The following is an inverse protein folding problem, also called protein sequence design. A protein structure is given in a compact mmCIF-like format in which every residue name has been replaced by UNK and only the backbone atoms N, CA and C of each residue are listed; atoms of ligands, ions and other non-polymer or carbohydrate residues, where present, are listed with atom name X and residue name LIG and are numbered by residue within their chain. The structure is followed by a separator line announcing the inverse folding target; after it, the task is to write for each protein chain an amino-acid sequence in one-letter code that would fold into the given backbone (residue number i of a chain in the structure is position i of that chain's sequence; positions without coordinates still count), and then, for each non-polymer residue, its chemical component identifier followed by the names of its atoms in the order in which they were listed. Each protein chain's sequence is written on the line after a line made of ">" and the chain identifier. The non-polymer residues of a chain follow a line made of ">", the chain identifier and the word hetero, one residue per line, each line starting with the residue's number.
data_IF_935603728915
#
_entry.id   IF_935603728915
#
_cell.length_a   1.000
_cell.length_b   1.000
_cell.length_c   1.000
_cell.angle_alpha   90.00
_cell.angle_beta   90.00
_cell.angle_gamma   90.00
#
_symmetry.space_group_name_H-M   'P 1'
#
loop_
_entity.id
_entity.type
_entity.pdbx_description
1 polymer ?
#
# COMPACT_ATOMS: atom_id res chain seq x y z
N UNK A 1 14.75 3.34 -7.72
CA UNK A 1 14.05 4.50 -7.03
C UNK A 1 13.06 3.77 -5.93
N UNK A 2 12.59 4.21 -5.16
CA UNK A 2 11.83 3.52 -3.83
C UNK A 2 10.48 4.01 -3.68
N UNK A 3 9.59 3.33 -3.00
CA UNK A 3 8.53 3.86 -2.71
C UNK A 3 8.23 3.71 -0.80
N UNK A 4 8.71 4.75 -0.02
CA UNK A 4 8.31 4.43 1.37
C UNK A 4 7.03 4.71 1.92
N UNK A 5 6.71 3.28 2.82
CA UNK A 5 6.02 3.37 3.30
C UNK A 5 5.62 3.00 4.84
N UNK A 6 4.71 2.82 5.68
CA UNK A 6 4.63 2.30 6.89
C UNK A 6 2.93 1.61 7.38
N UNK A 7 3.13 0.76 7.92
CA UNK A 7 1.67 0.17 8.98
C UNK A 7 1.24 0.99 10.00
N UNK A 8 0.30 1.09 9.85
CA UNK A 8 -0.70 2.18 10.75
C UNK A 8 -0.26 1.70 12.13
N UNK A 9 0.16 0.23 12.41
CA UNK A 9 0.63 0.17 13.54
C UNK A 9 2.24 0.31 13.96
N UNK A 10 2.71 0.34 13.00
CA UNK A 10 4.42 0.81 13.37
C UNK A 10 4.69 2.04 13.00
N UNK A 11 5.42 2.33 13.89
CA UNK A 11 5.62 4.19 14.18
C UNK A 11 7.11 4.27 12.72
N UNK A 12 7.43 2.94 12.30
CA UNK A 12 9.14 3.45 11.22
C UNK A 12 8.28 2.98 9.72
N UNK A 13 9.61 3.83 8.79
CA UNK A 13 8.96 3.62 8.24
C UNK A 13 9.89 2.38 7.08
N UNK A 14 9.28 1.78 6.62
CA UNK A 14 9.97 1.14 4.95
C UNK A 14 10.32 1.40 3.73
N UNK A 15 10.76 0.54 2.66
CA UNK A 15 10.85 1.09 1.89
C UNK A 15 10.98 -0.40 0.56
N UNK A 16 10.54 -0.42 -0.55
CA UNK A 16 10.41 -0.77 -1.09
C UNK A 16 10.79 -0.42 -2.82
N UNK A 17 11.87 -1.26 -3.26
CA UNK A 17 12.62 -0.74 -4.56
C UNK A 17 11.49 -0.88 -5.48
N UNK A 18 11.23 -0.17 -6.94
CA UNK A 18 10.26 0.12 -7.80
C UNK A 18 11.26 -0.72 -9.07
N UNK A 19 12.43 -1.04 -8.94
CA UNK A 19 13.32 -2.06 -10.27
C UNK A 19 13.55 -0.57 -11.14
N UNK A 20 14.15 0.33 -10.87
CA UNK A 20 14.24 1.70 -11.22
C UNK A 20 13.40 2.23 -12.41
N UNK A 21 12.28 1.54 -12.16
CA UNK A 21 10.73 2.39 -12.77
C UNK A 21 10.09 3.82 -12.25
N UNK A 22 10.03 4.84 -12.94
CA UNK A 22 9.57 5.89 -12.89
C UNK A 22 8.18 5.72 -11.77
N UNK A 23 7.18 4.61 -11.82
CA UNK A 23 5.99 4.06 -11.32
C UNK A 23 5.77 3.03 -10.68
N UNK A 24 4.87 2.38 -10.70
CA UNK A 24 4.59 1.03 -10.15
C UNK A 24 2.85 0.60 -9.75
N UNK A 25 2.05 -0.10 -10.46
CA UNK A 25 0.76 -0.11 -9.86
C UNK A 25 0.54 -0.27 -8.52
N UNK A 26 -0.50 -0.43 -7.85
CA UNK A 26 -1.12 -0.45 -6.91
C UNK A 26 -1.24 -2.42 -6.53
N UNK A 27 -1.60 -3.01 -7.48
CA UNK A 27 -1.63 -4.36 -7.45
C UNK A 27 0.09 -5.12 -7.27
N UNK A 28 0.94 -4.35 -8.10
CA UNK A 28 2.47 -4.39 -7.84
C UNK A 28 2.90 -4.29 -6.14
N UNK A 29 2.86 -3.33 -6.09
CA UNK A 29 3.27 -2.54 -4.85
C UNK A 29 2.82 -3.07 -3.74
N UNK A 30 1.17 -3.33 -3.39
CA UNK A 30 0.65 -4.45 -2.39
C UNK A 30 1.57 -6.15 -2.76
N UNK A 31 1.97 -7.04 -3.75
CA UNK A 31 2.48 -8.14 -4.27
C UNK A 31 4.06 -7.96 -3.65
N UNK A 32 4.89 -7.03 -3.64
CA UNK A 32 5.82 -6.21 -3.34
C UNK A 32 6.07 -6.18 -1.98
N UNK A 33 5.13 -5.18 -1.09
CA UNK A 33 5.28 -5.12 -0.10
C UNK A 33 4.54 -6.69 0.63
N UNK A 34 3.96 -7.03 0.65
CA UNK A 34 3.55 -8.45 0.96
C UNK A 34 4.28 -9.52 1.32
N UNK A 35 5.75 -9.92 0.21
CA UNK A 35 6.26 -10.76 0.13
C UNK A 35 7.81 -9.94 0.89
N UNK A 36 7.92 -8.74 1.06
CA UNK A 36 9.09 -7.90 1.85
C UNK A 36 8.87 -8.16 2.85
N UNK A 37 7.52 -7.87 3.20
CA UNK A 37 7.26 -7.99 4.94
C UNK A 37 7.19 -9.42 5.36
N UNK A 38 7.16 -10.54 4.83
CA UNK A 38 6.35 -11.77 5.02
C UNK A 38 5.13 -11.62 5.20
N UNK A 39 4.15 -10.87 4.95
CA UNK A 39 3.19 -11.17 5.74
C UNK A 39 2.17 -12.24 5.17
N UNK A 40 1.74 -13.05 5.98
CA UNK A 40 1.03 -13.92 5.87
C UNK A 40 -0.51 -13.27 5.67
N UNK A 41 -1.00 -13.09 4.66
CA UNK A 41 -2.12 -12.38 4.16
C UNK A 41 -3.23 -13.57 3.61
N UNK A 42 -4.27 -13.92 4.28
CA UNK A 42 -5.16 -14.38 4.34
C UNK A 42 -6.13 -14.10 3.26
N UNK A 43 -7.01 -15.08 2.40
CA UNK A 43 -7.80 -14.28 1.51
C UNK A 43 -8.77 -12.96 1.99
N UNK A 44 -8.79 -12.98 3.45
CA UNK A 44 -9.55 -12.01 4.05
C UNK A 44 -9.13 -10.40 4.45
N UNK A 45 -7.77 -10.70 4.37
CA UNK A 45 -7.00 -9.75 4.40
C UNK A 45 -6.65 -8.35 3.40
N UNK A 46 -7.08 -7.33 3.20
CA UNK A 46 -6.22 -6.34 2.08
C UNK A 46 -5.58 -5.50 2.69
N UNK A 47 -4.65 -5.05 1.87
CA UNK A 47 -3.62 -4.08 2.35
C UNK A 47 -4.07 -2.47 1.72
N UNK A 48 -4.71 -1.85 2.14
CA UNK A 48 -5.06 -0.53 1.98
C UNK A 48 -4.04 0.71 2.07
N UNK A 49 -3.78 1.25 1.10
CA UNK A 49 -2.76 2.25 0.93
C UNK A 49 -3.81 3.83 1.34
N UNK A 50 -3.39 4.31 2.02
CA UNK A 50 -3.88 5.53 1.99
C UNK A 50 -2.51 6.76 1.65
N UNK A 51 -2.24 8.07 1.17
CA UNK A 51 -1.84 8.85 1.11
C UNK A 51 -1.24 9.19 2.59
N UNK A 52 0.24 9.66 2.48
CA UNK A 52 0.69 9.78 3.95
C UNK A 52 0.52 11.13 4.30
N UNK A 53 0.56 12.04 3.21
CA UNK A 53 -0.22 13.71 3.50
C UNK A 53 -0.74 13.76 3.99
N UNK A 54 -1.84 13.63 3.05
CA UNK A 54 -3.54 13.67 3.18
C UNK A 54 -4.21 13.12 4.03
N UNK A 55 -3.68 11.88 4.15
CA UNK A 55 -4.50 10.27 4.88
C UNK A 55 -5.50 9.94 4.13
N UNK A 56 -5.68 10.54 2.40
CA UNK A 56 -6.80 10.02 2.03
C UNK A 56 -6.50 8.68 1.35
N UNK A 57 -7.83 7.85 1.54
CA UNK A 57 -7.21 6.46 1.39
C UNK A 57 -7.47 6.32 -0.57
N UNK A 58 -7.07 5.50 -1.27
CA UNK A 58 -7.27 4.83 -2.35
C UNK A 58 -8.87 3.43 -1.81
N UNK A 59 -10.21 4.25 -1.60
CA UNK A 59 -10.97 4.10 -1.17
C UNK A 59 -11.57 3.10 -2.50
N UNK A 60 -11.51 2.13 -2.55
CA UNK A 60 -11.96 0.74 -3.72
C UNK A 60 -13.68 1.34 -3.75
N UNK A 61 -13.81 1.97 -4.56
CA UNK A 61 -15.45 2.02 -5.55
C UNK A 61 -16.69 2.76 -4.54
N UNK A 62 -16.65 2.62 -3.29
CA UNK A 62 -17.52 2.79 -2.48
C UNK A 62 -18.14 4.17 -2.09
N UNK A 63 -17.21 5.28 -2.47
CA UNK A 63 -17.71 6.42 -2.12
C UNK A 63 -18.46 7.58 -2.87
N UNK A 64 -18.65 6.94 -3.64
CA UNK A 64 -19.65 7.14 -5.08
C UNK A 64 -21.32 7.05 -4.71
N UNK A 65 -21.90 6.09 -3.97
CA UNK A 65 -23.26 5.67 -3.08
C UNK A 65 -23.48 6.50 -2.21
N UNK A 66 -23.48 7.39 -1.49
CA UNK A 66 -24.28 8.11 -0.82
C UNK A 66 -24.42 9.52 -1.10
N UNK A 67 -24.98 9.93 -1.70
CA UNK A 67 -26.21 11.21 -2.10
C UNK A 67 -27.01 11.43 -2.10
#
# INVERSE_FOLDING_TARGET
>A
MAVQFKFRSSMNFDSVDIDGRTSISIRDLKSKIISHKNLNICQDTDLVFSDAITGQGQLSSALHLYQ
#
